data_IF_249821675050
#
_entry.id   IF_249821675050
#
_cell.length_a   1.000
_cell.length_b   1.000
_cell.length_c   1.000
_cell.angle_alpha   90.00
_cell.angle_beta   90.00
_cell.angle_gamma   90.00
#
_symmetry.space_group_name_H-M   'P 1'
#
loop_
_entity.id
_entity.type
_entity.pdbx_description
1 polymer ?
#
# COMPACT_ATOMS: atom_id res chain seq x y z
N UNK A 1 -7.56 12.13 5.15
CA UNK A 1 -7.56 11.38 5.46
C UNK A 1 -6.79 10.71 4.37
N UNK A 2 -5.19 10.20 3.94
CA UNK A 2 -4.53 9.71 2.35
C UNK A 2 -4.44 8.18 2.48
N UNK A 3 -4.87 8.10 1.28
CA UNK A 3 -5.01 6.25 1.35
C UNK A 3 -4.12 5.96 0.27
N UNK A 4 -3.04 4.89 0.89
CA UNK A 4 -2.60 4.48 -0.30
C UNK A 4 -2.48 2.64 -0.23
N UNK A 5 -1.67 2.80 -1.09
CA UNK A 5 -0.69 1.42 -2.15
C UNK A 5 0.85 1.47 -1.82
N UNK A 6 1.16 0.31 -1.21
CA UNK A 6 2.59 -0.17 -1.32
C UNK A 6 2.89 -0.77 -2.00
N UNK A 7 3.73 -0.70 -2.81
CA UNK A 7 4.60 -1.39 -3.90
C UNK A 7 5.79 -1.44 -4.06
N UNK A 8 6.13 -2.91 -3.38
CA UNK A 8 7.78 -2.64 -3.20
C UNK A 8 7.97 -4.35 -3.22
N UNK A 9 8.92 -4.55 -3.72
CA UNK A 9 9.14 -6.21 -4.45
C UNK A 9 9.72 -6.92 -2.87
N UNK A 10 10.38 -5.76 -2.31
CA UNK A 10 11.72 -5.93 -1.23
C UNK A 10 10.73 -6.35 0.17
N UNK A 11 10.32 -7.30 0.93
CA UNK A 11 9.48 -7.72 1.93
C UNK A 11 10.05 -6.85 2.97
N UNK A 12 11.57 -6.76 3.63
CA UNK A 12 11.99 -5.79 4.12
C UNK A 12 11.64 -4.99 4.95
N UNK A 13 12.02 -4.13 3.36
CA UNK A 13 11.64 -2.89 3.02
C UNK A 13 9.99 -2.41 3.10
N UNK A 14 9.09 -3.11 2.47
CA UNK A 14 8.09 -3.22 2.09
C UNK A 14 6.93 -2.97 3.74
N UNK A 15 7.29 -4.22 4.62
CA UNK A 15 7.11 -4.14 6.05
C UNK A 15 7.42 -2.86 6.69
N UNK A 16 8.82 -2.43 6.65
CA UNK A 16 9.23 -1.54 7.55
C UNK A 16 7.93 0.32 7.22
N UNK A 17 7.89 -0.02 5.93
CA UNK A 17 6.96 0.89 5.56
C UNK A 17 6.14 0.99 5.90
N UNK A 18 5.10 0.29 5.93
CA UNK A 18 4.10 -0.09 6.69
C UNK A 18 3.94 0.41 7.97
N UNK A 19 4.99 -0.09 8.85
CA UNK A 19 5.03 0.32 10.09
C UNK A 19 5.37 1.70 9.81
N UNK A 20 6.45 2.31 9.71
CA UNK A 20 6.73 3.97 9.80
C UNK A 20 5.58 4.49 9.65
N UNK A 21 4.52 4.25 8.56
CA UNK A 21 3.48 5.03 7.95
C UNK A 21 1.99 4.61 8.72
N UNK A 22 2.21 3.59 9.18
CA UNK A 22 0.73 3.02 10.67
C UNK A 22 1.66 4.32 11.64
N UNK A 23 2.11 5.06 11.91
CA UNK A 23 2.91 6.11 13.26
C UNK A 23 2.05 6.90 12.51
N UNK A 24 2.17 7.46 11.59
CA UNK A 24 1.55 8.75 11.25
C UNK A 24 -0.35 8.41 10.94
N UNK A 25 -1.02 8.72 11.75
CA UNK A 25 -2.25 8.45 11.60
C UNK A 25 -2.94 9.00 10.53
N UNK A 26 -2.39 10.02 9.75
CA UNK A 26 -2.93 10.67 8.77
C UNK A 26 -3.63 9.67 7.20
N UNK A 27 -2.53 8.43 7.52
CA UNK A 27 -2.80 8.20 6.31
C UNK A 27 -3.58 6.51 6.27
N UNK A 28 -4.33 5.99 5.18
CA UNK A 28 -4.61 4.68 5.35
C UNK A 28 -4.04 3.54 4.62
N UNK A 29 -3.19 2.66 4.35
CA UNK A 29 -2.92 1.12 4.08
C UNK A 29 -3.81 0.35 3.91
N UNK A 30 -4.54 0.60 2.28
CA UNK A 30 -5.51 -0.30 1.34
C UNK A 30 -4.70 -1.74 1.22
N UNK A 31 -3.26 -1.37 0.54
CA UNK A 31 -2.67 -3.05 0.65
C UNK A 31 -0.99 -2.44 0.31
N UNK A 32 -0.04 -3.67 0.69
CA UNK A 32 0.71 -3.97 0.32
C UNK A 32 0.85 -5.01 -0.62
N UNK A 33 2.08 -4.84 -1.54
CA UNK A 33 2.22 -5.98 -2.23
C UNK A 33 3.88 -5.97 -3.15
N UNK A 34 4.31 -7.31 -3.28
CA UNK A 34 5.48 -7.18 -3.90
C UNK A 34 5.72 -6.84 -5.37
N UNK A 35 4.49 -6.69 -6.25
CA UNK A 35 4.65 -6.07 -7.68
C UNK A 35 3.75 -5.14 -8.28
N UNK A 36 4.19 -4.47 -9.39
CA UNK A 36 3.08 -3.62 -9.62
C UNK A 36 2.15 -3.92 -10.49
N UNK A 37 1.65 -5.05 -10.67
CA UNK A 37 0.39 -5.60 -11.31
C UNK A 37 -0.80 -5.50 -10.10
N UNK A 38 -0.22 -6.53 -9.14
CA UNK A 38 -1.33 -6.46 -8.39
C UNK A 38 -1.77 -5.09 -7.61
N UNK A 39 -0.85 -4.31 -7.68
CA UNK A 39 -0.67 -2.92 -7.01
C UNK A 39 -2.10 -2.41 -8.34
N UNK A 40 -1.92 -2.34 -9.47
CA UNK A 40 -2.96 -1.71 -10.57
C UNK A 40 -4.41 -2.46 -10.27
N UNK A 41 -4.01 -3.82 -10.25
CA UNK A 41 -5.95 -4.56 -9.74
C UNK A 41 -6.03 -3.92 -8.49
N UNK A 42 -5.54 -3.82 -7.26
CA UNK A 42 -6.25 -3.73 -6.71
C UNK A 42 -6.96 -2.45 -6.38
N UNK A 43 -5.92 -1.62 -6.88
CA UNK A 43 -6.55 0.20 -7.53
C UNK A 43 -7.30 0.09 -8.46
N UNK A 44 -7.39 -0.48 -9.54
CA UNK A 44 -8.86 -0.42 -10.69
C UNK A 44 -9.71 -0.76 -9.57
N UNK A 45 -10.06 -2.32 -8.40
CA UNK A 45 -11.22 -2.60 -7.47
C UNK A 45 -11.58 -1.54 -6.55
N UNK A 46 -10.92 -0.57 -6.28
CA UNK A 46 -10.64 0.05 -5.08
C UNK A 46 -11.45 1.50 -6.18
N UNK A 47 -11.00 1.66 -6.87
CA UNK A 47 -11.69 3.57 -7.61
C UNK A 47 -13.13 3.02 -8.28
N UNK A 48 -12.99 1.49 -8.54
CA UNK A 48 -14.46 1.33 -9.70
C UNK A 48 -15.43 0.95 -8.45
N UNK A 49 -15.67 1.35 -7.65
CA UNK A 49 -16.55 0.33 -6.62
C UNK A 49 -17.62 2.05 -6.63
#
# INVERSE_FOLDING_TARGET
MISLIIAEDQNMLRQAMVQLIKLHGDFEILADVDNGLDAIKILRHTILK
#
